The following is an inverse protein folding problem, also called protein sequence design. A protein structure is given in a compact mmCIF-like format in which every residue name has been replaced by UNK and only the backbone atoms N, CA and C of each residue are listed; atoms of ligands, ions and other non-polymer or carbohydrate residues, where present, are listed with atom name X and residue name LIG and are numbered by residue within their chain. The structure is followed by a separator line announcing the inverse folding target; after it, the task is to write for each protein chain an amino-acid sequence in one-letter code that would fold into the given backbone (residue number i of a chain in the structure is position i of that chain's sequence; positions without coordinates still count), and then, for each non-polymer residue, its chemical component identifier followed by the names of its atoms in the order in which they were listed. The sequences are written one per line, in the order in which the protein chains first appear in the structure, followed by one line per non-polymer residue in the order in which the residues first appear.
data_IF_138759691390
#
_entry.id   IF_138759691390
#
_cell.length_a   1.000
_cell.length_b   1.000
_cell.length_c   1.000
_cell.angle_alpha   90.00
_cell.angle_beta   90.00
_cell.angle_gamma   90.00
#
_symmetry.space_group_name_H-M   'P 1'
#
loop_
_entity.id
_entity.type
_entity.pdbx_description
1 polymer ?
#
# COMPACT_ATOMS: atom_id res chain seq x y z
N UNK A 1 -14.68 1.41 -7.29
CA UNK A 1 -13.62 1.99 -6.97
C UNK A 1 -12.37 0.91 -6.16
N UNK A 2 -11.32 1.40 -6.15
CA UNK A 2 -10.56 0.59 -5.47
C UNK A 2 -9.03 1.27 -4.42
N UNK A 3 -9.14 0.59 -3.40
CA UNK A 3 -7.96 1.33 -2.42
C UNK A 3 -6.85 0.34 -2.09
N UNK A 4 -5.75 0.63 -1.79
CA UNK A 4 -4.80 -0.31 -1.53
C UNK A 4 -4.55 0.17 0.16
N UNK A 5 -4.69 -0.76 0.55
CA UNK A 5 -4.45 -0.45 2.53
C UNK A 5 -3.03 -1.60 2.98
N UNK A 6 -1.77 -0.68 2.90
CA UNK A 6 -0.52 -1.19 3.93
C UNK A 6 -0.80 -1.86 5.60
N UNK A 7 -0.94 -2.92 6.07
CA UNK A 7 -0.66 -2.86 7.59
C UNK A 7 0.71 -3.32 7.50
N UNK A 8 1.41 -2.72 8.88
CA UNK A 8 2.69 -3.22 9.00
C UNK A 8 2.65 -3.80 10.55
N UNK A 9 3.53 -4.36 10.84
CA UNK A 9 3.40 -4.93 12.85
C UNK A 9 4.87 -3.79 13.04
N UNK A 10 5.33 -3.36 12.12
CA UNK A 10 6.54 -2.13 12.52
C UNK A 10 7.58 -3.17 13.20
N UNK A 11 8.63 -2.13 13.74
CA UNK A 11 9.80 -3.22 14.25
C UNK A 11 9.14 -3.74 15.42
N UNK A 12 8.25 -4.14 15.91
CA UNK A 12 7.28 -4.99 16.97
C UNK A 12 8.34 -6.27 17.51
N UNK A 13 8.17 -6.78 18.80
CA UNK A 13 8.13 -8.23 18.79
C UNK A 13 7.52 -9.06 17.95
N UNK A 14 7.99 -10.42 17.79
CA UNK A 14 7.65 -11.17 16.90
C UNK A 14 6.03 -11.82 17.06
N UNK A 15 5.29 -11.21 18.11
CA UNK A 15 4.01 -10.96 18.76
C UNK A 15 2.90 -10.06 17.78
N UNK A 16 3.52 -8.89 17.54
CA UNK A 16 2.79 -7.88 16.38
C UNK A 16 2.98 -8.64 15.25
N UNK A 17 3.68 -9.40 14.60
CA UNK A 17 3.46 -10.50 13.38
C UNK A 17 2.35 -11.33 13.02
N UNK A 18 2.09 -11.98 14.73
CA UNK A 18 1.00 -12.64 14.79
C UNK A 18 -0.44 -11.99 15.05
N UNK A 19 -0.33 -10.81 15.61
CA UNK A 19 -1.35 -10.03 15.84
C UNK A 19 -1.76 -9.34 13.98
N UNK A 20 -1.15 -9.11 13.57
CA UNK A 20 -1.20 -8.56 12.10
C UNK A 20 -1.86 -9.71 11.11
N UNK A 21 -1.51 -10.87 11.41
CA UNK A 21 -2.10 -11.78 10.70
C UNK A 21 -3.59 -12.17 11.36
N UNK A 22 -3.88 -11.72 12.54
CA UNK A 22 -5.51 -11.53 13.32
C UNK A 22 -6.07 -10.71 12.74
N UNK A 23 -5.61 -9.80 12.75
CA UNK A 23 -6.01 -8.16 12.41
C UNK A 23 -6.41 -8.62 10.94
N UNK A 24 -5.63 -8.91 9.52
CA UNK A 24 -5.74 -9.21 8.61
C UNK A 24 -7.13 -10.44 8.60
N UNK A 25 -7.01 -10.97 9.18
CA UNK A 25 -8.22 -11.72 9.12
C UNK A 25 -10.07 -11.56 9.51
N UNK A 26 -9.19 -10.45 10.29
CA UNK A 26 -10.64 -9.57 11.65
C UNK A 26 -10.80 -8.82 9.91
N UNK A 27 -9.93 -7.98 9.15
CA UNK A 27 -10.28 -7.06 8.11
C UNK A 27 -11.08 -7.48 6.76
N UNK A 28 -10.79 -9.02 6.88
CA UNK A 28 -11.18 -9.89 5.38
C UNK A 28 -12.76 -9.84 5.85
N UNK A 29 -13.05 -10.54 6.92
CA UNK A 29 -14.17 -10.66 7.29
C UNK A 29 -15.19 -9.68 7.27
N UNK A 30 -14.73 -8.92 8.31
CA UNK A 30 -15.48 -7.40 7.92
C UNK A 30 -15.81 -6.86 6.83
N UNK A 31 -15.20 -6.84 5.61
CA UNK A 31 -15.33 -6.43 4.37
C UNK A 31 -16.05 -7.17 3.82
N UNK A 32 -16.06 -8.59 4.23
CA UNK A 32 -17.13 -9.69 3.20
C UNK A 32 -18.47 -9.27 3.62
N UNK A 33 -18.82 -9.27 5.11
CA UNK A 33 -19.58 -8.60 6.04
C UNK A 33 -20.23 -7.41 5.12
N UNK A 34 -19.65 -6.56 4.66
CA UNK A 34 -20.35 -5.11 3.75
C UNK A 34 -19.79 -5.24 2.03
N UNK A 35 -20.10 -6.74 1.56
CA UNK A 35 -20.17 -6.76 0.21
C UNK A 35 -19.04 -6.40 -0.53
N UNK A 36 -17.65 -6.03 0.34
CA UNK A 36 -16.45 -5.50 -0.20
C UNK A 36 -15.69 -6.87 -0.69
N UNK A 37 -15.11 -6.82 -1.60
CA UNK A 37 -14.09 -7.76 -1.80
C UNK A 37 -12.83 -7.38 -1.60
N UNK A 38 -11.71 -8.09 -0.75
CA UNK A 38 -10.57 -7.86 -0.57
C UNK A 38 -9.32 -8.87 -1.22
N UNK A 39 -8.17 -8.69 -2.09
CA UNK A 39 -7.39 -9.17 -2.58
C UNK A 39 -6.18 -8.91 -1.96
N UNK A 40 -4.73 -9.76 -1.14
CA UNK A 40 -3.41 -9.41 -0.76
C UNK A 40 -2.96 -9.67 -1.91
N UNK A 41 -2.42 -8.13 -2.35
CA UNK A 41 -1.16 -8.21 -3.56
C UNK A 41 0.02 -8.45 -2.85
N UNK A 42 0.50 -7.84 -1.79
CA UNK A 42 1.87 -8.14 -1.64
C UNK A 42 1.99 -8.74 0.19
N UNK A 43 2.56 -9.74 0.39
CA UNK A 43 2.75 -9.81 1.90
C UNK A 43 4.07 -10.12 1.65
N UNK A 44 4.87 -9.63 3.04
CA UNK A 44 6.56 -10.00 3.75
C UNK A 44 5.87 -10.90 4.61
N UNK A 45 6.51 -12.57 5.17
CA UNK A 45 6.32 -13.54 6.08
C UNK A 45 6.61 -12.95 7.47
N UNK A 46 6.39 -13.35 8.65
CA UNK A 46 7.16 -13.08 9.81
C UNK A 46 7.66 -13.98 10.19
N UNK A 47 8.78 -14.03 11.10
CA UNK A 47 9.64 -15.17 11.65
C UNK A 47 9.14 -16.63 12.19
N UNK A 48 7.54 -16.75 12.31
CA UNK A 48 6.91 -17.61 11.88
C UNK A 48 5.61 -17.90 11.47
N UNK A 49 5.14 -19.43 11.11
CA UNK A 49 4.63 -19.68 10.00
C UNK A 49 2.86 -18.81 10.63
N UNK A 50 2.85 -18.55 9.52
CA UNK A 50 1.17 -17.84 9.34
C UNK A 50 1.14 -16.48 9.91
N UNK A 51 2.45 -15.74 10.11
CA UNK A 51 2.33 -14.73 10.76
C UNK A 51 3.26 -13.17 9.61
N UNK A 52 3.01 -12.50 9.67
CA UNK A 52 3.30 -11.13 8.10
C UNK A 52 3.87 -10.15 9.47
N UNK A 53 5.28 -9.80 8.49
CA UNK A 53 5.72 -8.25 8.98
C UNK A 53 4.69 -7.47 8.21
N UNK A 54 4.38 -7.51 7.18
CA UNK A 54 3.32 -6.71 6.33
C UNK A 54 2.47 -7.46 5.66
N UNK A 55 1.63 -6.65 5.22
CA UNK A 55 0.55 -7.29 4.08
C UNK A 55 -0.04 -5.93 3.17
N UNK A 56 -0.10 -6.34 1.97
CA UNK A 56 -0.76 -4.78 1.29
C UNK A 56 -2.34 -5.68 0.55
N UNK A 57 -3.24 -5.25 1.00
CA UNK A 57 -4.86 -5.23 0.71
C UNK A 57 -5.52 -3.92 -0.40
N UNK A 58 -5.77 -4.64 -1.44
CA UNK A 58 -6.34 -4.49 -2.49
C UNK A 58 -7.85 -4.39 -2.01
N UNK A 59 -8.75 -3.15 -1.71
CA UNK A 59 -10.21 -3.55 -1.11
C UNK A 59 -11.09 -2.85 -2.57
N UNK A 60 -11.73 -3.68 -3.00
CA UNK A 60 -12.57 -3.26 -4.00
C UNK A 60 -14.47 -2.86 -3.43
N UNK A 61 -14.69 -1.97 -3.95
CA UNK A 61 -16.72 -2.33 -4.03
C UNK A 61 -17.02 -0.81 -3.56
N UNK A 62 -18.25 -0.53 -3.77
CA UNK A 62 -18.91 0.37 -2.93
C UNK A 62 -18.49 0.74 -1.45
N UNK A 63 -17.63 1.79 -1.04
CA UNK A 63 -17.73 2.26 0.40
C UNK A 63 -16.04 1.66 1.05
N UNK A 64 -15.43 1.18 -0.53
CA UNK A 64 -14.22 1.04 -0.47
C UNK A 64 -13.05 1.93 0.53
N UNK A 65 -13.63 3.68 0.26
CA UNK A 65 -12.74 4.13 0.67
C UNK A 65 -13.03 4.36 2.01
N UNK A 66 -14.38 4.50 2.89
CA UNK A 66 -14.89 4.61 3.72
C UNK A 66 -14.49 3.44 4.85
N UNK A 67 -14.16 2.09 4.64
CA UNK A 67 -14.19 0.97 4.66
C UNK A 67 -12.49 1.02 5.03
N UNK A 68 -11.77 1.51 4.47
CA UNK A 68 -10.03 1.64 4.43
C UNK A 68 -9.85 2.43 5.32
N UNK A 69 -10.77 3.59 5.29
CA UNK A 69 -10.68 4.47 6.51
C UNK A 69 -10.73 4.33 8.27
N UNK A 70 -11.82 3.46 8.27
CA UNK A 70 -12.15 2.59 9.60
C UNK A 70 -11.00 1.82 10.04
N UNK A 71 -10.01 1.67 8.96
CA UNK A 71 -9.32 0.69 9.52
C UNK A 71 -7.75 1.15 9.50
N UNK A 72 -7.70 2.78 9.10
CA UNK A 72 -5.93 3.03 9.19
C UNK A 72 -5.88 3.62 10.65
N UNK A 73 -5.18 4.01 10.58
CA UNK A 73 -4.00 4.27 12.00
C UNK A 73 -3.69 2.68 12.74
N UNK A 74 -3.18 3.55 14.07
CA UNK A 74 -2.70 2.70 15.25
C UNK A 74 -3.62 1.53 15.26
N UNK A 75 -3.63 0.17 14.83
CA UNK A 75 -4.73 -1.42 15.54
C UNK A 75 -3.87 -1.82 16.37
N UNK A 76 -4.82 -2.33 17.41
CA UNK A 76 -4.30 -3.34 18.85
C UNK A 76 -5.08 -4.52 18.83
N UNK A 77 -4.42 -5.65 18.56
CA UNK A 77 -4.39 -6.89 18.87
C UNK A 77 -4.45 -7.37 20.35
N UNK A 78 -5.54 -7.56 21.39
CA UNK A 78 -5.05 -7.82 22.31
C UNK A 78 -5.64 -9.05 22.70
N UNK A 79 -4.58 -9.66 23.23
CA UNK A 79 -4.45 -11.07 23.63
C UNK A 79 -3.16 -11.62 24.08
N UNK A 80 -3.56 -12.76 25.47
CA UNK A 80 -1.67 -13.12 25.82
C UNK A 80 -1.06 -13.34 24.87
N UNK A 81 0.01 -13.30 24.88
CA UNK A 81 1.35 -13.87 24.09
C UNK A 81 1.29 -15.34 23.91
N UNK A 82 1.07 -15.95 22.74
CA UNK A 82 1.45 -17.09 22.41
C UNK A 82 2.82 -18.29 22.54
N UNK A 83 3.73 -17.03 22.75
CA UNK A 83 5.41 -17.40 23.01
C UNK A 83 6.07 -16.94 24.09
N UNK A 84 5.08 -16.31 24.82
CA UNK A 84 6.03 -16.04 26.17
C UNK A 84 4.87 -16.50 27.40
N UNK A 85 5.80 -17.40 27.84
CA UNK A 85 4.52 -18.00 28.86
C UNK A 85 4.60 -17.19 30.67
N UNK A 86 3.98 -16.55 31.09
CA UNK A 86 3.93 -15.86 32.60
C UNK A 86 4.57 -14.38 32.01
N UNK A 87 4.48 -13.87 31.13
CA UNK A 87 4.39 -12.12 30.47
C UNK A 87 3.01 -11.73 30.88
N UNK A 88 2.49 -10.49 31.49
CA UNK A 88 1.01 -10.30 31.80
C UNK A 88 0.84 -9.54 30.30
N UNK A 89 1.78 -9.30 28.85
CA UNK A 89 1.61 -8.26 28.33
C UNK A 89 0.77 -8.36 27.31
N UNK A 90 -0.63 -7.97 27.19
CA UNK A 90 -1.56 -8.12 26.15
C UNK A 90 -2.01 -7.54 24.72
N UNK A 91 -1.18 -6.16 24.60
CA UNK A 91 -1.34 -5.23 23.38
C UNK A 91 -0.16 -5.56 22.91
N UNK A 92 -0.94 -5.74 21.39
CA UNK A 92 -0.16 -5.90 20.52
C UNK A 92 -0.30 -4.90 19.35
N UNK A 93 0.28 -4.02 18.86
CA UNK A 93 0.59 -3.32 18.51
C UNK A 93 0.75 -3.21 16.61
N UNK A 94 -0.13 -2.68 15.14
CA UNK A 94 -0.13 -2.81 13.81
C UNK A 94 -0.02 -1.41 13.96
N UNK A 95 0.41 -1.27 12.25
CA UNK A 95 -0.41 0.32 11.40
C UNK A 95 -0.90 -0.37 10.44
N UNK A 96 -1.74 0.53 9.78
CA UNK A 96 -2.25 0.30 8.89
C UNK A 96 -2.81 1.82 8.17
N UNK A 97 -2.43 2.12 6.53
CA UNK A 97 -2.66 3.36 6.38
C UNK A 97 -2.43 2.96 4.59
N UNK A 98 -3.62 3.77 3.89
CA UNK A 98 -3.69 3.56 2.26
C UNK A 98 -2.45 4.39 1.90
N UNK A 99 -2.09 3.04 0.48
CA UNK A 99 -0.93 3.62 0.04
C UNK A 99 -1.29 3.42 -1.53
N UNK A 100 -0.40 4.19 -2.52
CA UNK A 100 -0.83 4.11 -3.95
C UNK A 100 0.05 3.48 -4.25
N UNK A 101 0.07 2.47 -5.18
CA UNK A 101 0.67 1.71 -5.99
C UNK A 101 0.97 1.67 -7.10
N UNK A 102 0.13 2.09 -8.01
CA UNK A 102 0.34 2.83 -9.39
C UNK A 102 0.74 4.46 -9.63
N UNK A 103 2.01 4.42 -9.92
CA UNK A 103 2.33 5.86 -10.17
C UNK A 103 1.86 5.77 -11.59
N UNK A 104 1.24 6.98 -12.25
CA UNK A 104 0.44 6.25 -13.37
C UNK A 104 1.97 6.62 -14.34
N UNK A 105 2.03 6.22 -15.24
CA UNK A 105 3.11 6.26 -16.34
C UNK A 105 2.83 7.38 -17.60
N UNK A 106 3.59 8.24 -17.63
CA UNK A 106 3.08 9.30 -18.83
C UNK A 106 3.55 8.57 -20.18
N UNK A 107 2.35 8.30 -20.67
CA UNK A 107 2.54 8.46 -22.05
C UNK A 107 3.47 9.15 -22.48
N UNK A 108 4.18 9.36 -24.08
CA UNK A 108 5.11 10.09 -24.81
C UNK A 108 4.20 10.08 -25.77
N UNK A 109 3.69 10.72 -26.76
CA UNK A 109 3.92 10.75 -28.19
C UNK A 109 4.52 12.08 -28.72
N UNK A 110 4.79 12.36 -29.24
CA UNK A 110 5.10 13.70 -29.90
C UNK A 110 4.24 14.47 -30.28
N UNK A 111 3.23 13.76 -31.08
CA UNK A 111 1.66 14.65 -31.32
C UNK A 111 1.65 15.49 -30.30
N UNK A 112 1.58 15.12 -28.80
CA UNK A 112 1.19 16.10 -27.87
C UNK A 112 2.33 17.12 -27.55
N UNK A 113 3.69 17.13 -28.21
CA UNK A 113 4.63 18.37 -27.93
C UNK A 113 4.21 19.67 -28.58
N UNK A 114 4.03 20.81 -28.13
CA UNK A 114 3.56 22.34 -28.74
C UNK A 114 5.61 22.46 -28.82
N UNK A 115 5.35 22.73 -30.08
CA UNK A 115 6.80 23.22 -30.22
C UNK A 115 6.43 24.73 -30.63
N UNK A 116 7.44 25.73 -30.25
CA UNK A 116 7.62 26.82 -30.64
C UNK A 116 8.91 27.92 -30.58
N UNK A 117 8.86 27.90 -31.36
CA UNK A 117 10.37 29.48 -31.81
C UNK A 117 10.33 30.52 -30.54
N UNK A 118 11.70 30.76 -29.93
CA UNK A 118 11.45 31.43 -29.54
C UNK A 118 12.83 32.31 -29.40
N UNK A 119 12.79 33.25 -28.27
CA UNK A 119 14.21 34.01 -28.46
C UNK A 119 14.92 33.87 -27.44
N UNK A 120 16.00 33.66 -26.92
CA UNK A 120 16.70 33.51 -25.82
C UNK A 120 17.46 34.56 -25.50
N UNK A 121 17.23 35.30 -24.89
CA UNK A 121 18.18 36.23 -24.10
C UNK A 121 19.42 35.76 -23.14
N UNK A 122 20.67 36.01 -23.81
CA UNK A 122 21.87 35.65 -23.14
C UNK A 122 22.90 36.62 -23.41
N UNK A 123 23.90 37.20 -22.83
CA UNK A 123 25.02 38.26 -23.44
C UNK A 123 25.77 37.36 -24.48
N UNK A 124 25.59 37.51 -25.49
CA UNK A 124 26.22 36.91 -26.47
C UNK A 124 25.96 37.61 -27.94
N UNK A 125 27.52 38.48 -28.86
CA UNK A 125 27.62 38.92 -29.40
C UNK A 125 26.42 39.23 -30.66
N UNK A 126 26.37 40.12 -31.54
CA UNK A 126 25.58 40.62 -32.70
C UNK A 126 25.12 39.36 -33.29
N UNK A 127 25.30 38.36 -33.54
CA UNK A 127 25.32 37.20 -34.47
C UNK A 127 24.25 36.24 -33.66
N UNK A 128 23.43 36.40 -32.43
CA UNK A 128 22.72 35.48 -31.65
C UNK A 128 21.35 36.19 -32.22
N UNK A 129 21.33 37.86 -32.84
CA UNK A 129 20.22 38.17 -32.96
C UNK A 129 19.21 38.31 -34.10
N UNK A 130 19.95 37.43 -35.25
CA UNK A 130 19.35 36.99 -36.44
C UNK A 130 18.30 35.92 -36.86
N UNK A 131 18.56 35.24 -35.92
CA UNK A 131 17.74 33.66 -36.64
C UNK A 131 16.96 33.25 -34.99
N UNK A 132 15.84 33.10 -34.83
CA UNK A 132 14.95 32.09 -33.35
C UNK A 132 15.20 30.99 -33.69
N UNK A 133 16.65 30.47 -33.49
CA UNK A 133 16.70 29.02 -33.56
C UNK A 133 16.47 27.89 -32.17
N UNK A 134 16.20 29.08 -31.33
CA UNK A 134 15.62 28.34 -30.22
C UNK A 134 14.44 27.76 -29.85
N UNK A 135 13.99 26.91 -29.48
CA UNK A 135 12.69 25.99 -29.35
C UNK A 135 12.56 25.92 -27.86
N UNK A 136 11.12 26.25 -27.95
CA UNK A 136 10.55 25.81 -26.64
C UNK A 136 9.92 24.78 -26.81
N UNK A 137 9.37 23.76 -25.99
CA UNK A 137 8.88 22.58 -26.82
C UNK A 137 8.05 22.28 -24.95
N UNK A 138 6.46 22.02 -25.31
CA UNK A 138 5.53 22.02 -24.32
C UNK A 138 5.28 20.63 -24.67
N UNK A 139 5.11 19.44 -23.19
CA UNK A 139 4.52 18.27 -23.14
C UNK A 139 2.92 18.47 -22.72
N UNK A 140 2.05 18.80 -23.54
CA UNK A 140 0.55 19.35 -23.10
C UNK A 140 -0.15 18.02 -21.92
N UNK A 141 -0.22 16.89 -21.86
CA UNK A 141 -0.34 15.84 -20.54
C UNK A 141 0.32 16.64 -19.15
N UNK A 142 1.45 16.28 -19.36
CA UNK A 142 2.72 16.64 -18.07
C UNK A 142 3.12 18.19 -17.85
N UNK A 143 2.59 19.16 -18.45
CA UNK A 143 2.89 20.46 -18.13
C UNK A 143 4.06 21.11 -18.39
N UNK A 144 4.84 20.07 -19.09
CA UNK A 144 6.48 19.82 -19.12
C UNK A 144 7.19 20.69 -19.81
N UNK A 145 7.89 22.00 -19.44
CA UNK A 145 8.39 22.73 -20.27
C UNK A 145 9.91 22.46 -20.60
N UNK A 146 10.37 22.55 -21.68
CA UNK A 146 12.13 22.36 -21.94
C UNK A 146 12.33 23.82 -23.08
N UNK A 147 13.19 24.23 -22.72
CA UNK A 147 14.17 25.31 -23.69
C UNK A 147 15.23 24.76 -24.31
N UNK A 148 15.38 24.73 -25.45
CA UNK A 148 16.75 24.66 -25.94
C UNK A 148 17.76 25.47 -27.15
N UNK A 149 18.44 26.10 -27.27
CA UNK A 149 19.22 27.12 -27.98
C UNK A 149 20.50 26.56 -28.09
N UNK A 150 21.10 25.86 -28.10
CA UNK A 150 22.49 24.61 -28.09
C UNK A 150 22.88 24.56 -29.59
N UNK A 151 22.12 24.59 -30.71
CA UNK A 151 22.28 24.47 -32.23
C UNK A 151 22.07 25.92 -32.96
N UNK A 152 23.08 25.66 -33.88
CA UNK A 152 22.61 27.25 -34.96
C UNK A 152 21.46 26.62 -35.77
N UNK A 153 20.66 25.72 -36.04
CA UNK A 153 19.88 25.33 -36.44
C UNK A 153 18.31 24.47 -35.89
N UNK A 154 17.15 25.42 -36.25
CA UNK A 154 15.79 24.60 -35.38
C UNK A 154 15.68 23.37 -35.48
N UNK A 155 16.17 22.80 -36.07
CA UNK A 155 15.76 21.04 -36.55
C UNK A 155 16.81 20.43 -35.84
N UNK A 156 17.58 21.16 -35.53
CA UNK A 156 18.36 20.03 -34.14
C UNK A 156 17.88 20.31 -33.06
N UNK A 157 17.95 21.69 -32.92
CA UNK A 157 16.79 21.95 -31.35
C UNK A 157 15.68 21.55 -30.89
N UNK A 158 15.33 21.53 -31.67
CA UNK A 158 13.68 20.60 -32.35
C UNK A 158 13.86 18.92 -31.68
N UNK A 159 14.66 18.18 -32.34
CA UNK A 159 14.68 17.11 -31.69
C UNK A 159 15.42 16.96 -30.43
N UNK A 160 16.57 17.83 -30.29
CA UNK A 160 16.90 17.89 -28.71
C UNK A 160 16.09 18.13 -27.93
N UNK A 161 15.39 19.52 -28.25
CA UNK A 161 14.10 19.90 -27.08
C UNK A 161 13.29 18.48 -26.88
N UNK A 162 12.62 17.83 -27.83
CA UNK A 162 12.02 16.42 -27.97
C UNK A 162 12.42 15.38 -27.06
N UNK A 163 13.59 15.33 -27.19
CA UNK A 163 14.29 13.91 -26.24
C UNK A 163 14.33 14.45 -24.79
N UNK A 164 15.02 15.58 -24.55
CA UNK A 164 15.34 16.29 -23.53
C UNK A 164 13.39 16.06 -22.92
N UNK A 165 12.85 16.37 -23.45
CA UNK A 165 11.09 16.63 -22.81
C UNK A 165 11.20 14.87 -22.19
N UNK A 166 11.54 14.20 -23.31
CA UNK A 166 11.03 12.23 -23.00
C UNK A 166 11.92 12.27 -21.73
N UNK A 167 13.32 12.67 -21.26
CA UNK A 167 13.90 12.04 -20.62
C UNK A 167 13.35 12.53 -18.82
N UNK A 168 13.00 13.88 -19.07
CA UNK A 168 12.46 14.66 -18.39
C UNK A 168 11.18 13.82 -17.47
N UNK A 169 10.33 13.19 -18.16
CA UNK A 169 8.90 12.69 -17.70
C UNK A 169 9.27 11.36 -17.49
N UNK A 170 10.37 10.75 -17.72
CA UNK A 170 10.62 9.36 -17.99
C UNK A 170 11.44 9.57 -16.04
N UNK A 171 11.95 10.50 -15.83
CA UNK A 171 13.21 11.15 -14.72
C UNK A 171 12.03 11.17 -13.83
N UNK A 172 10.72 12.23 -13.87
CA UNK A 172 9.68 12.45 -12.74
C UNK A 172 8.53 11.27 -12.52
N UNK A 173 8.80 10.11 -13.64
CA UNK A 173 7.90 8.94 -13.28
C UNK A 173 8.68 8.11 -12.47
N UNK A 174 10.33 8.10 -13.00
CA UNK A 174 10.88 7.40 -11.85
C UNK A 174 11.05 7.69 -10.58
N UNK A 175 10.79 8.91 -10.40
CA UNK A 175 11.26 9.67 -9.13
C UNK A 175 9.83 9.64 -7.68
N UNK A 176 8.57 9.25 -9.24
CA UNK A 176 7.55 9.13 -8.54
C UNK A 176 7.02 7.64 -7.49
N UNK A 177 7.64 7.13 -8.56
CA UNK A 177 7.65 5.48 -8.51
C UNK A 177 8.48 5.18 -7.01
N UNK A 178 10.00 5.96 -7.12
CA UNK A 178 10.84 5.71 -5.88
C UNK A 178 10.64 6.03 -4.82
N UNK A 179 9.71 7.27 -4.58
CA UNK A 179 8.57 7.74 -3.71
C UNK A 179 7.91 7.47 -3.12
N UNK A 180 7.07 6.36 -3.87
CA UNK A 180 5.87 5.19 -3.53
C UNK A 180 6.70 4.09 -2.37
N UNK A 181 7.90 4.14 -2.87
CA UNK A 181 8.69 2.73 -2.86
C UNK A 181 9.27 3.02 -1.07
N UNK A 182 9.80 4.27 -0.72
CA UNK A 182 10.41 5.25 0.54
C UNK A 182 9.08 5.21 1.21
N UNK A 183 8.17 5.55 0.79
CA UNK A 183 6.67 6.42 1.75
C UNK A 183 6.60 4.95 2.33
N UNK A 184 6.41 3.52 1.45
CA UNK A 184 6.19 2.00 1.76
C UNK A 184 6.78 1.97 3.06
N UNK A 185 8.09 2.23 3.02
CA UNK A 185 9.49 1.90 3.74
C UNK A 185 8.81 2.55 5.32
N UNK A 186 8.52 3.88 4.95
CA UNK A 186 8.47 4.71 6.33
C UNK A 186 7.32 4.35 7.31
N UNK A 187 6.16 4.06 6.62
CA UNK A 187 5.05 3.25 7.35
C UNK A 187 5.64 2.40 8.46
N UNK A 188 6.49 1.41 8.40
CA UNK A 188 7.32 0.20 9.22
C UNK A 188 8.15 1.08 10.02
N UNK A 189 8.33 2.06 10.20
CA UNK A 189 9.16 2.76 11.29
C UNK A 189 8.53 3.96 12.15
N UNK A 190 7.38 4.43 11.45
CA UNK A 190 6.38 5.41 11.76
C UNK A 190 5.33 4.95 13.09
N UNK A 191 5.19 3.36 13.03
CA UNK A 191 4.49 2.85 14.01
C UNK A 191 4.54 3.53 15.51
N UNK A 192 3.45 4.49 15.69
CA UNK A 192 3.60 5.16 16.74
C UNK A 192 2.54 4.19 18.00
N UNK A 193 3.19 3.40 19.30
CA UNK A 193 2.69 2.97 19.95
C UNK A 193 1.81 3.52 21.29
N UNK A 194 0.09 3.04 21.57
CA UNK A 194 -0.09 3.99 22.35
C UNK A 194 -1.56 4.21 21.68
N UNK A 195 -2.61 4.48 22.38
CA UNK A 195 -3.70 5.06 21.27
C UNK A 195 -4.45 4.60 20.31
N UNK A 196 -4.54 3.68 19.92
CA UNK A 196 -5.21 2.55 19.07
C UNK A 196 -6.40 3.05 18.52
N UNK A 197 -6.48 3.54 17.69
CA UNK A 197 -7.63 3.86 16.67
C UNK A 197 -9.14 2.57 16.43
N UNK A 198 -7.84 1.36 17.10
CA UNK A 198 -9.09 0.42 16.33
C UNK A 198 -8.45 -0.33 17.88
N UNK A 199 -8.95 -1.50 18.64
CA UNK A 199 -8.72 -2.43 19.29
C UNK A 199 -9.72 -3.75 18.93
N UNK A 200 -9.36 -5.05 19.01
CA UNK A 200 -9.33 -6.09 18.43
C UNK A 200 -9.24 -7.07 19.52
N UNK A 201 -10.20 -8.47 19.76
CA UNK A 201 -10.00 -9.04 20.60
C UNK A 201 -9.80 -10.59 19.75
N UNK A 202 -9.72 -11.91 20.24
CA UNK A 202 -10.11 -13.23 19.80
C UNK A 202 -11.38 -13.58 20.19
N UNK A 203 -12.15 -14.20 19.57
CA UNK A 203 -13.20 -14.59 19.36
C UNK A 203 -14.03 -15.05 20.59
N UNK A 204 -14.67 -15.41 21.80
CA UNK A 204 -14.87 -15.80 22.66
C UNK A 204 -15.05 -17.42 22.20
N UNK A 205 -14.53 -18.20 22.39
CA UNK A 205 -15.00 -19.68 21.97
C UNK A 205 -16.66 -20.04 22.38
N UNK A 206 -16.93 -20.53 20.84
CA UNK A 206 -18.45 -20.22 20.76
C UNK A 206 -18.64 -21.39 21.52
N UNK A 207 -20.20 -21.90 22.19
CA UNK A 207 -20.81 -22.78 23.32
C UNK A 207 -20.38 -24.03 22.76
N UNK A 208 -18.73 -24.42 23.19
CA UNK A 208 -18.69 -25.97 23.28
C UNK A 208 -19.81 -27.18 22.94
N UNK A 209 -20.08 -27.80 22.18
CA UNK A 209 -21.44 -28.43 22.24
C UNK A 209 -20.90 -30.06 22.86
N UNK A 210 -21.18 -29.74 24.29
CA UNK A 210 -20.45 -31.24 25.05
C UNK A 210 -20.83 -32.50 24.59
N UNK A 211 -20.06 -33.25 24.22
CA UNK A 211 -20.32 -34.69 23.58
C UNK A 211 -21.60 -34.93 24.71
N UNK A 212 -22.63 -35.79 23.82
CA UNK A 212 -23.75 -36.23 24.92
C UNK A 212 -23.04 -37.58 25.88
N UNK A 213 -22.81 -37.55 26.60
CA UNK A 213 -22.21 -38.84 27.55
C UNK A 213 -23.77 -39.74 26.77
N UNK A 214 -23.39 -40.69 26.09
CA UNK A 214 -24.42 -41.71 26.29
C UNK A 214 -24.35 -42.32 27.68
N UNK A 215 -25.55 -42.42 27.87
CA UNK A 215 -25.90 -43.15 29.34
C UNK A 215 -25.96 -44.71 28.77
N UNK A 216 -24.98 -45.55 29.23
CA UNK A 216 -24.90 -46.77 28.81
C UNK A 216 -25.97 -47.43 30.11
N UNK A 217 -27.43 -47.79 29.42
CA UNK A 217 -28.42 -48.37 30.47
C UNK A 217 -27.97 -49.99 30.70
N UNK A 218 -27.10 -50.18 31.55
CA UNK A 218 -27.15 -51.59 32.25
C UNK A 218 -28.32 -52.14 32.24
N UNK A 219 -28.26 -53.56 31.02
CA UNK A 219 -29.65 -54.20 31.19
C UNK A 219 -28.90 -55.02 32.35
N UNK A 220 -30.18 -55.08 33.45
CA UNK A 220 -29.83 -56.00 34.77
C UNK A 220 -30.92 -57.15 33.99
N UNK A 221 -29.89 -58.42 33.74
CA UNK A 221 -30.41 -59.93 33.76
C UNK A 221 -31.28 -60.11 35.20
N UNK A 222 -32.35 -60.56 35.20
CA UNK A 222 -32.75 -61.09 36.21
C UNK A 222 -33.12 -62.66 36.00
N UNK A 223 -31.95 -63.61 36.78
CA UNK A 223 -32.29 -64.56 36.44
C UNK A 223 -33.34 -65.36 37.64
N UNK A 224 -34.08 -65.91 37.63
CA UNK A 224 -35.32 -66.73 38.89
C UNK A 224 -34.66 -67.82 39.37
N UNK A 225 -34.55 -68.53 40.50
CA UNK A 225 -34.72 -69.83 40.39
C UNK A 225 -35.49 -70.75 40.48
N UNK A 226 -34.92 -72.09 40.42
CA UNK A 226 -36.08 -73.19 40.64
C UNK A 226 -35.60 -73.60 41.88
#
# INVERSE_FOLDING_TARGET
MSVHLLMSAGRGPRECAWALAHLLRRLEADATRRNLTTRRVESVPGDRPDTYRSVMVRILGAGAEAFAASWTGTLCWRAPSPYRAGHGRRNWYVTARPCQLDTATTTFAEADVDVVACRTGGPGGQHRNKASTAVRATHRPSGIVVVVDTERQFSLNRRIAVQLLRQRIERRDEAARGAAVTARWRVHDELVRGDPTRVERPEPPGPQTAPRLRARRRQRQSTAPR
#
